data_IF_284880709908
#
_entry.id   IF_284880709908
#
_cell.length_a   1.000
_cell.length_b   1.000
_cell.length_c   1.000
_cell.angle_alpha   90.00
_cell.angle_beta   90.00
_cell.angle_gamma   90.00
#
_symmetry.space_group_name_H-M   'P 1'
#
loop_
_entity.id
_entity.type
_entity.pdbx_description
1 polymer ?
#
# COMPACT_ATOMS: atom_id res chain seq x y z
N UNK A 1 -28.00 -0.41 17.50
CA UNK A 1 -29.09 0.81 16.46
C UNK A 1 -28.01 1.84 16.10
N UNK A 2 -28.02 1.24 14.79
CA UNK A 2 -26.42 2.13 13.71
C UNK A 2 -27.66 2.98 13.07
N UNK A 3 -27.20 4.39 13.91
CA UNK A 3 -27.47 5.34 13.44
C UNK A 3 -27.40 5.76 11.82
N UNK A 4 -28.28 6.10 10.64
CA UNK A 4 -28.51 6.53 9.98
C UNK A 4 -27.89 7.38 9.52
N UNK A 5 -26.44 6.63 9.20
CA UNK A 5 -25.54 7.43 8.20
C UNK A 5 -26.27 8.11 7.28
N UNK A 6 -25.82 9.43 6.72
CA UNK A 6 -26.12 9.71 5.03
C UNK A 6 -25.16 9.30 4.59
N UNK A 7 -25.63 8.44 3.84
CA UNK A 7 -25.27 7.18 2.54
C UNK A 7 -24.09 7.54 2.07
N UNK A 8 -22.56 6.71 2.33
CA UNK A 8 -21.42 6.50 1.59
C UNK A 8 -21.37 5.70 0.70
N UNK A 9 -20.93 6.42 -0.49
CA UNK A 9 -21.72 6.65 -1.89
C UNK A 9 -19.54 6.41 -2.72
N UNK A 10 -19.58 4.97 -3.44
CA UNK A 10 -17.73 4.90 -4.36
C UNK A 10 -18.70 5.12 -5.44
N UNK A 11 -18.53 6.30 -6.11
CA UNK A 11 -18.73 6.90 -7.21
C UNK A 11 -17.94 6.96 -8.50
N UNK A 12 -16.32 6.77 -8.14
CA UNK A 12 -15.54 6.11 -9.14
C UNK A 12 -14.52 5.20 -8.30
N UNK A 13 -13.70 4.25 -9.48
CA UNK A 13 -12.77 3.87 -8.97
C UNK A 13 -11.62 2.70 -10.15
N UNK A 14 -10.34 3.37 -9.98
CA UNK A 14 -9.53 2.99 -11.03
C UNK A 14 -7.97 2.99 -9.93
N UNK A 15 -7.49 1.57 -10.75
CA UNK A 15 -5.83 1.47 -10.55
C UNK A 15 -5.45 1.44 -11.84
N UNK A 16 -3.69 0.99 -11.05
CA UNK A 16 -2.41 0.93 -11.86
C UNK A 16 -2.39 -0.66 -12.32
N UNK A 17 -1.88 -1.05 -13.60
CA UNK A 17 -1.29 -2.48 -13.65
C UNK A 17 -0.48 -2.74 -12.69
N UNK A 18 -0.36 -3.76 -11.89
CA UNK A 18 0.70 -4.35 -11.12
C UNK A 18 1.61 -4.47 -11.66
N UNK A 19 2.72 -4.52 -11.47
CA UNK A 19 4.26 -3.92 -11.78
C UNK A 19 4.85 -5.48 -11.24
N UNK A 20 5.81 -6.39 -11.79
CA UNK A 20 6.72 -7.53 -11.02
C UNK A 20 7.92 -6.51 -10.34
N UNK A 21 8.55 -6.65 -9.31
CA UNK A 21 9.80 -6.22 -8.90
C UNK A 21 10.56 -5.91 -9.89
N UNK A 22 11.45 -5.11 -9.75
CA UNK A 22 12.60 -4.54 -11.13
C UNK A 22 12.01 -4.39 -12.21
N UNK A 23 10.54 -4.36 -12.32
CA UNK A 23 9.93 -4.41 -13.68
C UNK A 23 9.60 -3.17 -14.41
N UNK A 24 8.72 -3.05 -15.02
CA UNK A 24 8.41 -2.02 -15.93
C UNK A 24 8.41 -0.75 -15.19
N UNK A 25 8.02 -0.54 -13.99
CA UNK A 25 7.84 0.63 -12.84
C UNK A 25 9.05 0.85 -12.25
N UNK A 26 10.36 0.70 -12.51
CA UNK A 26 11.60 0.49 -11.62
C UNK A 26 11.80 1.88 -11.63
N UNK A 27 11.44 2.76 -12.77
CA UNK A 27 12.05 3.96 -12.74
C UNK A 27 10.78 5.17 -12.45
N UNK A 28 9.54 4.70 -12.15
CA UNK A 28 8.05 5.37 -11.94
C UNK A 28 8.18 5.24 -10.97
N UNK A 29 8.00 6.75 -9.88
CA UNK A 29 7.81 6.94 -8.52
C UNK A 29 6.61 6.54 -8.03
N UNK A 30 6.85 6.86 -6.25
CA UNK A 30 5.16 5.90 -6.20
C UNK A 30 4.12 7.00 -6.32
N UNK A 31 4.53 8.56 -6.65
CA UNK A 31 3.48 9.54 -6.85
C UNK A 31 2.93 9.77 -7.51
N UNK A 32 3.72 9.16 -8.84
CA UNK A 32 3.42 8.98 -10.33
C UNK A 32 2.29 8.38 -10.79
N UNK A 33 2.28 7.10 -9.85
CA UNK A 33 1.38 5.79 -10.33
C UNK A 33 0.20 6.14 -9.04
N UNK A 34 0.70 6.56 -8.01
CA UNK A 34 -0.65 7.27 -7.72
C UNK A 34 -1.71 7.98 -8.05
N UNK A 35 -0.67 9.59 -8.81
CA UNK A 35 -1.78 10.62 -9.78
C UNK A 35 -2.45 9.88 -10.80
N UNK A 36 -1.87 8.92 -11.37
CA UNK A 36 -2.78 8.02 -12.60
C UNK A 36 -3.66 7.88 -12.18
N UNK A 37 -3.92 6.89 -10.92
CA UNK A 37 -4.61 6.22 -10.62
C UNK A 37 -5.92 7.25 -9.73
N UNK A 38 -5.49 8.10 -9.24
CA UNK A 38 -6.28 9.32 -8.90
C UNK A 38 -7.06 10.18 -10.26
N UNK A 39 -6.37 10.73 -11.18
CA UNK A 39 -6.89 11.70 -12.24
C UNK A 39 -8.16 10.44 -13.03
N UNK A 40 -7.51 9.28 -12.99
CA UNK A 40 -8.64 8.51 -13.78
C UNK A 40 -10.09 8.18 -13.01
N UNK A 41 -9.59 7.87 -11.94
CA UNK A 41 -10.53 7.71 -10.82
C UNK A 41 -11.74 9.36 -10.77
N UNK A 42 -11.11 10.21 -10.55
CA UNK A 42 -11.96 11.66 -10.58
C UNK A 42 -12.46 11.78 -11.87
N UNK A 43 -12.08 11.58 -12.90
CA UNK A 43 -12.48 11.12 -14.43
C UNK A 43 -13.66 10.39 -14.73
N UNK A 44 -13.32 9.10 -14.12
CA UNK A 44 -14.60 7.98 -14.44
C UNK A 44 -15.90 8.62 -13.41
N UNK A 45 -15.36 9.07 -11.87
CA UNK A 45 -16.72 9.85 -11.33
C UNK A 45 -17.04 11.00 -11.81
N UNK A 46 -16.70 11.60 -12.52
CA UNK A 46 -17.31 12.88 -13.49
C UNK A 46 -16.95 13.85 -11.81
N UNK A 47 -16.36 13.99 -11.01
CA UNK A 47 -16.03 14.94 -10.39
C UNK A 47 -15.37 16.08 -10.62
N UNK A 48 -15.35 17.29 -10.39
CA UNK A 48 -14.22 18.10 -10.64
C UNK A 48 -13.67 18.05 -9.32
N UNK A 49 -11.82 18.33 -9.64
CA UNK A 49 -11.29 18.09 -8.56
C UNK A 49 -11.52 19.09 -7.36
N UNK A 50 -12.19 20.10 -7.90
CA UNK A 50 -11.73 21.69 -7.15
C UNK A 50 -12.90 21.02 -5.47
N UNK A 51 -14.09 19.87 -5.85
CA UNK A 51 -14.84 19.41 -5.32
C UNK A 51 -14.50 18.59 -4.05
N UNK A 52 -13.51 18.12 -4.46
CA UNK A 52 -12.51 17.20 -3.53
C UNK A 52 -11.72 18.02 -1.97
N UNK A 53 -12.83 17.81 -1.30
CA UNK A 53 -12.07 18.15 0.31
C UNK A 53 -10.99 17.43 1.08
N UNK A 54 -10.55 16.11 1.06
CA UNK A 54 -9.96 15.52 1.72
C UNK A 54 -9.04 14.70 0.68
N UNK A 55 -8.17 13.83 0.78
CA UNK A 55 -7.06 12.97 0.45
C UNK A 55 -6.78 11.98 1.01
N UNK A 56 -6.59 11.04 1.26
CA UNK A 56 -6.22 9.73 1.99
C UNK A 56 -5.23 8.96 1.07
N UNK A 57 -4.31 8.83 1.41
CA UNK A 57 -3.34 8.18 0.66
C UNK A 57 -2.55 6.75 1.34
N UNK A 58 -2.62 5.55 1.39
CA UNK A 58 -2.31 4.77 1.75
C UNK A 58 -0.77 4.11 1.52
N UNK A 59 0.57 4.71 2.18
CA UNK A 59 1.89 4.28 1.51
C UNK A 59 2.61 3.76 2.89
N UNK A 60 3.45 2.32 2.19
CA UNK A 60 4.07 1.77 3.29
C UNK A 60 5.37 2.41 4.09
N UNK A 61 6.00 2.73 2.28
CA UNK A 61 7.41 3.11 2.39
C UNK A 61 7.48 4.53 1.65
N UNK A 62 7.64 5.09 2.55
CA UNK A 62 7.60 6.96 1.29
C UNK A 62 9.27 7.08 0.93
N UNK A 63 10.25 5.76 1.24
CA UNK A 63 11.49 6.14 0.45
C UNK A 63 11.27 5.54 -1.35
N UNK A 64 12.21 6.04 -2.15
CA UNK A 64 12.18 5.43 -3.44
C UNK A 64 12.18 3.79 -3.66
N UNK A 65 12.38 3.55 -4.73
CA UNK A 65 12.11 2.19 -5.34
C UNK A 65 13.62 1.22 -4.57
N UNK A 66 14.55 2.24 -5.13
CA UNK A 66 16.10 1.63 -4.52
C UNK A 66 16.30 1.53 -3.01
N UNK A 67 15.79 2.51 -2.30
CA UNK A 67 15.82 2.47 -0.56
C UNK A 67 14.52 1.27 -0.32
N UNK A 68 13.82 1.23 -0.81
CA UNK A 68 12.29 0.14 -0.61
C UNK A 68 13.49 -1.04 -0.91
N UNK A 69 14.32 -1.49 -1.37
CA UNK A 69 14.95 -2.74 -1.64
C UNK A 69 16.00 -3.08 -0.81
N UNK A 70 16.47 -2.40 -0.02
CA UNK A 70 17.17 -2.46 1.26
C UNK A 70 16.91 -3.08 3.08
N UNK A 71 15.81 -2.49 2.97
CA UNK A 71 14.84 -2.24 4.22
C UNK A 71 14.47 -3.56 4.61
N UNK A 72 13.33 -4.52 3.64
CA UNK A 72 12.51 -5.84 3.75
C UNK A 72 13.85 -6.82 3.96
N UNK A 73 15.20 -6.87 3.35
CA UNK A 73 16.07 -7.64 3.99
C UNK A 73 16.21 -7.71 5.81
N UNK A 74 16.41 -6.50 5.82
CA UNK A 74 16.61 -6.49 7.35
C UNK A 74 15.54 -6.15 8.57
N UNK A 75 14.89 -5.49 8.09
CA UNK A 75 13.13 -5.23 8.97
C UNK A 75 12.50 -6.02 9.02
N UNK A 76 12.01 -6.76 8.29
CA UNK A 76 11.31 -7.87 8.27
C UNK A 76 11.56 -9.50 8.74
N UNK A 77 11.90 -9.48 9.99
CA UNK A 77 12.32 -10.28 10.67
C UNK A 77 12.24 -12.01 9.67
N UNK A 78 12.93 -13.19 9.69
CA UNK A 78 12.70 -13.92 8.73
C UNK A 78 11.44 -14.24 8.12
N UNK A 79 10.59 -14.24 8.39
CA UNK A 79 9.20 -14.70 7.98
C UNK A 79 8.04 -13.45 7.15
N UNK A 80 8.57 -12.17 7.11
CA UNK A 80 7.90 -11.36 6.48
C UNK A 80 6.77 -11.13 5.11
N UNK A 81 7.57 -12.15 4.53
CA UNK A 81 6.78 -12.56 2.95
C UNK A 81 7.36 -13.84 2.60
N UNK A 82 6.61 -14.97 3.34
CA UNK A 82 6.36 -16.35 3.08
C UNK A 82 5.55 -15.93 2.09
N UNK A 83 5.62 -16.53 0.42
CA UNK A 83 4.99 -16.28 -0.45
C UNK A 83 3.60 -16.63 -0.13
N UNK A 84 3.41 -17.56 0.79
CA UNK A 84 2.31 -18.08 1.31
C UNK A 84 1.34 -17.26 1.83
N UNK A 85 1.98 -16.35 2.65
CA UNK A 85 0.72 -15.67 3.72
C UNK A 85 0.18 -14.34 2.68
N UNK A 86 0.77 -14.37 1.02
CA UNK A 86 0.25 -12.80 0.06
C UNK A 86 -0.86 -14.21 -0.62
N UNK A 87 -0.27 -15.23 -0.98
CA UNK A 87 -1.19 -16.22 -1.53
C UNK A 87 -2.35 -16.63 -0.84
N UNK A 88 -2.25 -16.58 0.29
CA UNK A 88 -3.52 -16.92 1.45
C UNK A 88 -4.27 -16.02 1.36
N UNK A 89 -3.92 -14.51 1.76
CA UNK A 89 -4.61 -13.30 1.83
C UNK A 89 -5.47 -13.10 0.41
N UNK A 90 -4.71 -13.23 -0.61
CA UNK A 90 -5.46 -13.22 -1.95
C UNK A 90 -6.77 -14.38 -2.14
N UNK A 91 -6.22 -15.49 -1.43
CA UNK A 91 -7.79 -16.57 -2.08
C UNK A 91 -8.29 -16.28 -0.61
N UNK A 92 -8.78 -15.57 0.65
CA UNK A 92 -9.28 -14.96 1.35
C UNK A 92 -10.38 -14.01 0.56
N UNK A 93 -9.50 -12.95 -0.02
CA UNK A 93 -9.86 -12.02 -0.62
C UNK A 93 -10.88 -12.46 -2.28
N UNK A 94 -10.49 -13.67 -2.31
CA UNK A 94 -11.18 -13.89 -3.74
C UNK A 94 -12.61 -14.50 -3.16
N UNK A 95 -12.76 -15.00 -2.12
CA UNK A 95 -13.71 -15.63 -1.31
C UNK A 95 -14.61 -14.83 -0.46
N UNK A 96 -14.38 -13.73 -0.35
CA UNK A 96 -15.06 -12.67 0.12
C UNK A 96 -14.61 -12.88 1.99
N UNK A 97 -14.11 -13.75 2.26
CA UNK A 97 -13.45 -14.05 3.44
C UNK A 97 -12.70 -13.31 4.48
N UNK A 98 -12.80 -12.16 5.39
CA UNK A 98 -12.79 -10.70 5.34
C UNK A 98 -11.98 -11.46 7.29
N UNK A 99 -12.56 -12.06 7.74
CA UNK A 99 -11.84 -12.93 9.14
C UNK A 99 -10.55 -12.75 9.28
N UNK A 100 -9.79 -11.50 9.24
CA UNK A 100 -8.57 -11.71 9.80
C UNK A 100 -8.53 -11.74 11.34
N UNK A 101 -7.63 -12.67 11.87
CA UNK A 101 -7.14 -12.85 12.84
C UNK A 101 -5.85 -12.10 13.11
N UNK A 102 -5.50 -11.41 13.80
CA UNK A 102 -4.74 -10.70 13.67
C UNK A 102 -3.13 -11.32 14.40
N UNK A 103 -2.40 -12.21 13.95
CA UNK A 103 -1.30 -13.01 14.32
C UNK A 103 -0.39 -12.13 15.05
N UNK A 104 -0.16 -11.95 16.35
CA UNK A 104 0.94 -11.03 17.14
C UNK A 104 2.37 -11.69 16.51
N UNK A 105 3.00 -10.77 15.83
CA UNK A 105 4.30 -11.02 15.39
C UNK A 105 5.45 -11.33 16.35
N UNK A 106 6.02 -12.54 16.70
CA UNK A 106 6.79 -12.92 18.27
C UNK A 106 7.98 -12.81 17.99
N UNK A 107 8.10 -11.67 17.30
CA UNK A 107 9.72 -10.95 17.36
C UNK A 107 9.70 -9.71 18.13
N UNK A 108 10.73 -9.58 18.74
CA UNK A 108 11.06 -7.92 19.49
C UNK A 108 10.74 -7.22 18.25
N UNK A 109 10.55 -5.55 18.16
CA UNK A 109 10.91 -4.77 17.14
C UNK A 109 12.31 -4.53 17.08
N UNK A 110 12.76 -4.71 16.56
CA UNK A 110 14.58 -3.50 16.16
C UNK A 110 13.76 -2.31 16.31
N UNK A 111 14.54 -1.81 16.88
CA UNK A 111 14.86 0.13 17.20
C UNK A 111 15.74 -0.16 16.39
N UNK A 112 15.51 0.62 15.37
CA UNK A 112 16.71 1.39 14.58
C UNK A 112 16.43 3.03 14.74
N UNK A 113 17.92 3.50 14.95
CA UNK A 113 18.14 4.60 15.37
C UNK A 113 18.27 5.42 13.76
N UNK A 114 18.17 6.80 13.43
CA UNK A 114 17.95 7.28 11.91
C UNK A 114 19.50 7.25 11.85
N UNK A 115 20.56 6.95 12.15
CA UNK A 115 21.88 7.16 11.89
C UNK A 115 22.58 5.69 10.62
N UNK A 116 21.84 4.51 11.68
CA UNK A 116 21.86 3.07 11.17
C UNK A 116 20.85 3.34 9.83
N UNK A 117 19.82 4.10 9.43
CA UNK A 117 18.70 4.53 8.67
C UNK A 117 19.16 5.20 7.70
N UNK A 118 20.36 6.11 7.93
CA UNK A 118 20.84 6.48 7.09
C UNK A 118 22.27 5.88 6.19
N UNK A 119 22.81 5.17 6.90
CA UNK A 119 23.96 3.99 6.36
C UNK A 119 23.26 2.79 5.57
N UNK A 120 22.29 2.40 5.54
CA UNK A 120 21.45 1.93 4.90
C UNK A 120 20.81 2.71 3.46
N UNK A 121 21.01 3.38 3.03
CA UNK A 121 20.68 4.26 2.22
C UNK A 121 21.69 4.64 1.19
N UNK A 122 23.01 4.88 1.65
CA UNK A 122 23.90 4.82 0.85
C UNK A 122 24.44 3.54 0.30
#
# INVERSE_FOLDING_TARGET
>A
MSTAVKGVFIVGAKRTPFGTFGGVFKNTSATDLQTVAAVAALKEAGVNPEKVDTINVGQVMSKSAAEAHRIPAETCCDNALLDTTCKDWFRHFENNDFKLEVKECSGTPKNFEDEELEELLD
#
